data_IF_766052672009
#
_entry.id   IF_766052672009
#
_cell.length_a   1.000
_cell.length_b   1.000
_cell.length_c   1.000
_cell.angle_alpha   90.00
_cell.angle_beta   90.00
_cell.angle_gamma   90.00
#
_symmetry.space_group_name_H-M   'P 1'
#
loop_
_entity.id
_entity.type
_entity.pdbx_description
1 polymer ?
#
# COMPACT_ATOMS: atom_id res chain seq x y z
N UNK A 1 -55.29 41.57 -9.81
CA UNK A 1 -54.76 40.11 -10.26
C UNK A 1 -53.14 40.67 -9.19
N UNK A 2 -53.44 41.77 -8.10
CA UNK A 2 -52.30 42.08 -7.22
C UNK A 2 -51.66 41.01 -6.26
N UNK A 3 -52.96 39.51 -5.84
CA UNK A 3 -52.49 38.93 -4.69
C UNK A 3 -51.30 37.66 -5.37
N UNK A 4 -51.43 38.08 -6.56
CA UNK A 4 -49.94 36.65 -7.18
C UNK A 4 -48.83 37.35 -6.88
N UNK A 5 -49.22 39.22 -7.05
CA UNK A 5 -47.70 39.57 -6.89
C UNK A 5 -47.11 39.43 -5.85
N UNK A 6 -47.31 39.80 -4.67
CA UNK A 6 -47.10 40.01 -3.66
C UNK A 6 -46.54 38.23 -2.92
N UNK A 7 -47.28 37.47 -3.12
CA UNK A 7 -46.40 35.77 -2.85
C UNK A 7 -45.44 35.88 -3.53
N UNK A 8 -45.08 36.30 -5.13
CA UNK A 8 -43.90 36.02 -5.60
C UNK A 8 -42.63 36.47 -5.18
N UNK A 9 -43.30 37.89 -4.64
CA UNK A 9 -41.82 38.79 -3.83
C UNK A 9 -41.54 37.96 -2.79
N UNK A 10 -42.27 37.72 -1.60
CA UNK A 10 -42.23 36.74 -0.57
C UNK A 10 -41.32 35.30 -0.91
N UNK A 11 -41.84 34.45 -1.71
CA UNK A 11 -40.89 33.56 -2.23
C UNK A 11 -39.59 33.69 -2.52
N UNK A 12 -39.32 35.12 -3.55
CA UNK A 12 -37.85 35.86 -3.87
C UNK A 12 -37.21 36.00 -2.85
N UNK A 13 -37.79 36.22 -2.04
CA UNK A 13 -36.62 36.96 -0.86
C UNK A 13 -36.46 35.60 0.53
N UNK A 14 -37.36 34.35 0.36
CA UNK A 14 -36.88 34.13 1.12
C UNK A 14 -35.73 32.47 0.47
N UNK A 15 -35.98 32.76 -1.15
CA UNK A 15 -34.45 32.28 -1.81
C UNK A 15 -33.77 32.48 -1.63
N UNK A 16 -33.45 33.85 -1.65
CA UNK A 16 -32.52 34.91 -1.75
C UNK A 16 -31.89 34.60 -0.19
N UNK A 17 -32.57 34.92 0.80
CA UNK A 17 -32.53 34.41 2.25
C UNK A 17 -31.72 33.28 2.84
N UNK A 18 -32.24 32.43 2.30
CA UNK A 18 -31.73 30.91 2.28
C UNK A 18 -30.29 30.69 1.53
N UNK A 19 -29.92 31.61 0.30
CA UNK A 19 -28.90 31.33 -0.33
C UNK A 19 -28.01 32.44 -0.15
N UNK A 20 -28.30 33.55 0.77
CA UNK A 20 -27.22 34.09 2.00
C UNK A 20 -26.91 33.54 2.79
N UNK A 21 -28.14 32.91 3.92
CA UNK A 21 -27.49 31.63 4.62
C UNK A 21 -26.75 30.86 4.30
N UNK A 22 -26.84 29.89 2.94
CA UNK A 22 -25.66 29.02 3.09
C UNK A 22 -24.51 30.06 2.60
N UNK A 23 -24.40 30.73 2.00
CA UNK A 23 -22.69 31.45 1.76
C UNK A 23 -22.51 32.24 2.73
N UNK A 24 -23.13 32.61 3.76
CA UNK A 24 -22.23 32.72 4.99
C UNK A 24 -21.88 31.38 5.08
N UNK A 25 -22.39 30.29 5.58
CA UNK A 25 -22.29 29.53 6.74
C UNK A 25 -21.10 28.76 5.64
N UNK A 26 -20.91 28.41 4.19
CA UNK A 26 -19.90 28.36 3.55
C UNK A 26 -18.43 29.36 3.60
N UNK A 27 -18.83 30.62 3.82
CA UNK A 27 -17.84 31.63 4.19
C UNK A 27 -17.27 31.28 5.84
N UNK A 28 -18.05 30.71 6.91
CA UNK A 28 -18.22 30.45 8.16
C UNK A 28 -17.00 29.48 8.63
N UNK A 29 -17.72 28.52 7.59
CA UNK A 29 -17.03 26.73 7.46
C UNK A 29 -15.44 26.99 7.04
N UNK A 30 -15.23 27.59 5.61
CA UNK A 30 -14.32 27.67 5.16
C UNK A 30 -13.44 28.43 5.79
N UNK A 31 -13.43 29.39 6.91
CA UNK A 31 -12.68 30.17 7.62
C UNK A 31 -11.89 29.33 8.72
N UNK A 32 -13.22 28.45 9.48
CA UNK A 32 -12.87 28.08 10.69
C UNK A 32 -12.12 26.75 10.13
N UNK A 33 -12.00 26.22 8.85
CA UNK A 33 -11.75 24.96 8.48
C UNK A 33 -12.50 23.87 8.56
N UNK A 34 -13.75 24.02 9.06
CA UNK A 34 -14.78 22.97 9.50
C UNK A 34 -15.71 22.21 8.03
N UNK A 35 -15.57 20.85 7.98
CA UNK A 35 -14.85 20.05 8.39
C UNK A 35 -13.28 19.86 7.84
N UNK A 36 -12.80 19.44 8.43
CA UNK A 36 -10.71 19.46 7.74
C UNK A 36 -11.67 18.38 6.49
N UNK A 37 -10.82 18.99 5.32
CA UNK A 37 -10.94 17.80 4.22
C UNK A 37 -10.06 16.55 4.27
N UNK A 38 -10.43 15.65 4.18
CA UNK A 38 -9.82 14.72 4.02
C UNK A 38 -8.64 14.19 3.02
N UNK A 39 -7.40 13.97 3.38
CA UNK A 39 -6.42 13.70 2.41
C UNK A 39 -6.11 12.61 2.03
N UNK A 40 -5.83 12.34 0.80
CA UNK A 40 -5.46 11.27 -0.13
C UNK A 40 -3.88 10.61 0.33
N UNK A 41 -3.97 9.16 1.02
CA UNK A 41 -3.26 8.90 1.59
C UNK A 41 -2.81 9.24 3.17
N UNK A 42 -1.92 8.59 3.36
CA UNK A 42 -1.13 9.14 5.10
C UNK A 42 0.11 9.07 5.49
N UNK A 43 0.59 9.66 6.85
CA UNK A 43 1.48 9.64 7.45
C UNK A 43 1.63 8.98 8.62
N UNK A 44 1.63 7.89 9.05
CA UNK A 44 1.29 7.25 10.90
C UNK A 44 1.76 7.78 11.27
N UNK A 45 3.30 8.22 11.44
CA UNK A 45 4.47 8.25 11.91
C UNK A 45 4.12 9.56 12.71
N UNK A 46 3.51 10.75 12.60
CA UNK A 46 3.22 11.76 13.47
C UNK A 46 2.40 11.38 14.54
N UNK A 47 1.39 10.44 14.31
CA UNK A 47 0.40 10.35 14.78
C UNK A 47 0.95 9.43 16.02
N UNK A 48 1.53 8.38 15.40
CA UNK A 48 1.79 7.17 16.77
C UNK A 48 3.16 6.91 17.16
N UNK A 49 3.72 7.55 16.35
CA UNK A 49 5.40 8.01 16.72
C UNK A 49 5.98 9.06 16.69
N UNK A 50 5.73 10.20 17.05
CA UNK A 50 6.38 11.60 16.38
C UNK A 50 7.51 12.03 16.89
N UNK A 51 7.99 11.35 17.74
CA UNK A 51 9.85 11.83 17.98
C UNK A 51 10.34 10.54 17.18
N UNK A 52 9.83 9.54 16.04
CA UNK A 52 10.56 8.44 15.33
C UNK A 52 10.43 9.34 13.95
N UNK A 53 9.84 10.61 13.62
CA UNK A 53 9.99 10.74 12.17
C UNK A 53 11.31 11.48 11.71
N UNK A 54 10.86 10.90 10.28
CA UNK A 54 12.00 11.45 9.66
C UNK A 54 11.21 13.17 8.76
N UNK A 55 12.29 13.77 8.34
CA UNK A 55 11.56 14.89 7.52
C UNK A 55 10.82 14.72 6.07
N UNK A 56 10.91 13.72 6.00
CA UNK A 56 9.62 13.20 4.93
C UNK A 56 8.09 12.65 5.95
N UNK A 57 8.38 12.12 6.89
CA UNK A 57 7.21 11.97 7.69
C UNK A 57 7.17 10.63 8.08
N UNK A 58 8.06 9.87 7.17
CA UNK A 58 7.98 8.65 7.77
C UNK A 58 8.92 7.73 9.14
N UNK A 59 8.51 6.92 9.29
CA UNK A 59 8.81 6.40 10.68
C UNK A 59 10.09 5.83 10.40
N UNK A 60 11.58 6.49 11.14
CA UNK A 60 12.89 6.00 10.78
C UNK A 60 13.91 7.59 11.11
N UNK A 61 15.00 7.43 11.03
CA UNK A 61 15.89 8.50 11.15
C UNK A 61 16.12 9.76 10.09
N UNK A 62 16.42 10.68 10.85
CA UNK A 62 16.85 11.92 9.67
C UNK A 62 17.36 11.34 8.59
N UNK A 63 17.14 11.79 7.50
CA UNK A 63 17.73 11.90 6.54
C UNK A 63 19.18 12.36 6.09
N UNK A 64 19.98 12.21 6.85
CA UNK A 64 21.56 12.69 6.73
C UNK A 64 22.41 11.82 6.37
N UNK A 65 22.90 12.34 5.13
CA UNK A 65 24.04 11.26 4.99
C UNK A 65 25.56 12.52 4.28
N UNK A 66 26.92 11.81 4.00
CA UNK A 66 27.73 12.79 3.47
C UNK A 66 27.48 12.35 1.94
N UNK A 67 27.85 13.11 1.04
CA UNK A 67 28.52 12.75 -0.56
C UNK A 67 29.06 11.50 -0.91
N UNK A 68 29.68 11.01 0.14
CA UNK A 68 30.79 9.60 -0.22
C UNK A 68 30.15 8.74 0.74
N UNK A 69 28.88 9.02 1.59
CA UNK A 69 28.00 7.70 1.65
C UNK A 69 27.41 7.13 1.27
N UNK A 70 27.51 5.13 1.11
CA UNK A 70 26.76 4.54 0.38
C UNK A 70 25.00 4.19 0.46
N UNK A 71 23.91 5.20 0.16
CA UNK A 71 22.54 5.37 0.37
C UNK A 71 22.05 4.56 -0.12
N UNK A 72 21.29 3.45 0.95
CA UNK A 72 20.53 2.44 0.76
C UNK A 72 19.06 3.15 1.09
N UNK A 73 17.95 2.95 0.21
CA UNK A 73 16.45 3.20 0.68
C UNK A 73 15.72 2.10 1.04
N UNK A 74 15.10 1.73 2.19
CA UNK A 74 14.06 0.59 1.82
C UNK A 74 12.68 1.20 2.03
N UNK A 75 12.34 0.49 1.44
CA UNK A 75 10.92 0.77 0.89
C UNK A 75 10.12 -0.24 0.92
N UNK A 76 8.55 0.14 1.99
CA UNK A 76 7.77 -1.06 1.94
C UNK A 76 6.65 -0.35 2.64
N UNK A 77 5.41 -1.47 3.42
CA UNK A 77 4.58 -1.00 3.93
C UNK A 77 4.66 -1.27 5.65
N UNK A 78 3.50 -2.02 5.89
CA UNK A 78 3.70 -1.74 7.78
C UNK A 78 4.93 -3.03 7.99
N UNK A 79 5.52 -3.90 7.19
CA UNK A 79 6.43 -4.50 7.93
C UNK A 79 7.76 -4.02 7.57
N UNK A 80 7.63 -2.85 6.95
CA UNK A 80 8.94 -1.84 6.83
C UNK A 80 8.68 -0.82 7.94
N UNK A 81 7.71 0.15 8.42
CA UNK A 81 7.01 1.07 9.33
C UNK A 81 6.97 0.14 10.72
N UNK A 82 6.82 -1.47 11.07
CA UNK A 82 7.09 -2.06 11.80
C UNK A 82 6.61 -1.00 13.48
N UNK A 83 5.35 -0.63 13.76
CA UNK A 83 4.70 -0.41 14.36
C UNK A 83 5.38 -0.66 16.19
N UNK A 84 5.59 -2.21 16.30
CA UNK A 84 5.14 -2.83 17.21
C UNK A 84 6.98 -2.90 18.24
N UNK A 85 7.61 -2.54 17.12
CA UNK A 85 9.48 -2.65 17.52
C UNK A 85 9.67 -1.66 18.03
N UNK A 86 10.46 -1.61 19.19
CA UNK A 86 11.74 -0.30 19.72
C UNK A 86 12.16 0.38 18.33
N UNK A 87 12.50 1.34 18.80
CA UNK A 87 13.22 2.42 17.44
C UNK A 87 14.17 1.94 16.87
N UNK A 88 15.15 1.43 18.03
CA UNK A 88 16.67 0.81 17.72
C UNK A 88 16.52 -0.25 16.95
N UNK A 89 15.59 -0.97 17.12
CA UNK A 89 15.07 -1.97 16.29
C UNK A 89 14.84 -2.35 14.85
N UNK A 90 14.44 -0.95 14.62
CA UNK A 90 13.39 -0.77 13.35
C UNK A 90 14.26 -1.66 12.08
N UNK A 91 13.44 -1.49 10.80
CA UNK A 91 14.29 -2.31 10.12
C UNK A 91 15.50 -1.58 9.19
N UNK A 92 15.33 -0.26 9.11
CA UNK A 92 16.66 0.52 8.15
C UNK A 92 17.48 -0.19 9.46
N UNK A 93 17.46 0.14 10.68
CA UNK A 93 18.55 0.05 11.96
C UNK A 93 19.35 -1.34 11.96
N UNK A 94 18.44 -2.51 11.69
CA UNK A 94 18.67 -3.90 11.46
C UNK A 94 19.50 -4.08 9.99
N UNK A 95 18.90 -3.94 9.08
CA UNK A 95 19.78 -3.82 8.04
C UNK A 95 21.16 -2.75 7.75
N UNK A 96 21.10 -1.77 8.25
CA UNK A 96 22.52 -0.86 8.13
C UNK A 96 23.95 -1.80 8.89
N UNK A 97 22.99 -2.17 10.40
CA UNK A 97 23.97 -2.52 11.00
C UNK A 97 24.67 -4.01 10.45
N UNK A 98 23.97 -4.70 9.84
CA UNK A 98 24.38 -5.81 9.08
C UNK A 98 25.02 -5.46 7.38
N UNK A 99 24.97 -4.39 7.04
CA UNK A 99 25.28 -4.05 5.50
C UNK A 99 27.15 -3.46 6.16
N UNK A 100 27.24 -3.03 7.43
CA UNK A 100 28.46 -2.66 7.74
C UNK A 100 29.29 -3.52 8.03
N UNK A 101 28.68 -4.63 7.79
CA UNK A 101 29.72 -5.80 8.00
C UNK A 101 30.57 -5.96 6.66
N UNK A 102 30.19 -5.26 6.00
CA UNK A 102 30.47 -5.13 4.21
C UNK A 102 31.42 -3.98 4.19
N UNK A 103 30.95 -2.60 4.16
CA UNK A 103 31.17 -1.36 4.20
C UNK A 103 30.36 -0.84 5.03
N UNK A 104 31.66 0.05 5.73
CA UNK A 104 31.39 1.10 7.08
C UNK A 104 30.19 2.23 6.41
N UNK A 105 30.19 2.73 5.25
CA UNK A 105 29.80 4.02 4.75
C UNK A 105 28.52 4.16 4.54
N UNK A 106 27.85 2.85 4.74
CA UNK A 106 26.29 2.81 4.47
C UNK A 106 25.39 3.42 5.47
N UNK A 107 24.43 3.99 4.74
CA UNK A 107 23.47 4.41 5.35
C UNK A 107 22.04 4.19 4.91
N UNK A 108 20.97 3.72 6.29
CA UNK A 108 19.81 3.23 5.39
C UNK A 108 19.40 4.04 5.54
N UNK A 109 18.00 4.11 5.14
CA UNK A 109 16.44 5.14 5.65
C UNK A 109 15.29 4.50 5.12
N UNK A 110 14.52 4.63 6.10
CA UNK A 110 12.85 4.08 5.24
C UNK A 110 12.10 5.17 4.95
N UNK A 111 11.24 4.43 3.61
CA UNK A 111 9.89 5.13 3.26
C UNK A 111 8.95 3.74 3.33
N UNK A 112 8.39 4.01 4.27
CA UNK A 112 7.06 3.18 4.54
C UNK A 112 6.08 2.89 6.20
N UNK A 113 5.11 2.77 4.90
CA UNK A 113 4.13 3.15 6.27
C UNK A 113 2.72 1.86 5.88
N UNK A 114 2.16 1.84 6.92
CA UNK A 114 0.73 0.46 7.06
C UNK A 114 0.06 0.78 5.96
N UNK A 115 -0.29 -0.04 5.07
CA UNK A 115 -1.19 -0.42 4.42
C UNK A 115 -0.65 0.54 3.00
N UNK A 116 0.19 0.65 2.98
CA UNK A 116 0.89 1.37 1.47
C UNK A 116 0.84 -0.18 -0.06
N UNK A 117 0.49 0.29 -0.95
CA UNK A 117 1.39 -0.50 -1.99
C UNK A 117 2.24 0.25 -2.14
N UNK A 118 2.50 -0.54 -4.02
CA UNK A 118 3.65 0.23 -4.77
C UNK A 118 2.97 1.42 -5.42
N UNK A 119 1.90 2.07 -5.45
CA UNK A 119 1.26 3.18 -5.80
C UNK A 119 1.57 4.06 -4.92
N UNK A 120 1.54 4.28 -3.29
CA UNK A 120 1.93 5.26 -2.24
C UNK A 120 3.23 5.54 -2.22
N UNK A 121 4.11 4.34 -2.57
CA UNK A 121 5.30 4.07 -2.22
C UNK A 121 6.45 4.17 -3.34
N UNK A 122 5.49 4.34 -4.89
CA UNK A 122 6.21 4.99 -6.12
C UNK A 122 5.79 6.50 -5.57
N UNK A 123 5.22 7.26 -5.57
CA UNK A 123 5.06 8.52 -5.02
C UNK A 123 5.66 9.27 -3.96
N UNK A 124 5.83 8.33 -2.75
CA UNK A 124 7.01 8.72 -1.65
C UNK A 124 7.61 9.04 -2.09
N UNK A 125 9.20 7.48 -3.28
CA UNK A 125 10.18 7.59 -3.61
C UNK A 125 10.09 8.95 -4.64
N UNK A 126 8.96 9.44 -5.05
CA UNK A 126 9.32 10.43 -6.16
C UNK A 126 9.65 11.62 -5.29
N UNK A 127 8.55 11.69 -3.76
CA UNK A 127 9.17 13.04 -3.60
C UNK A 127 10.37 12.90 -2.55
N UNK A 128 10.77 11.61 -2.39
CA UNK A 128 12.49 11.28 -1.74
C UNK A 128 13.44 12.63 -3.02
N UNK A 129 13.40 11.54 -3.88
CA UNK A 129 14.20 12.11 -5.01
C UNK A 129 14.32 13.39 -5.46
N UNK A 130 13.25 14.45 -5.08
CA UNK A 130 12.91 15.79 -4.86
C UNK A 130 14.18 16.44 -4.33
N UNK A 131 14.63 15.97 -3.07
CA UNK A 131 15.61 16.40 -1.92
C UNK A 131 16.90 15.20 -2.28
N UNK A 132 16.57 14.09 -1.84
CA UNK A 132 17.87 13.25 -1.42
C UNK A 132 18.10 12.15 -2.77
N UNK A 133 19.48 11.71 -2.33
CA UNK A 133 20.00 10.71 -3.53
C UNK A 133 19.93 9.18 -3.02
N UNK A 134 19.99 8.03 -3.42
CA UNK A 134 20.01 6.73 -2.64
C UNK A 134 20.38 5.78 -4.12
N UNK A 135 21.63 5.44 -3.72
CA UNK A 135 22.10 4.69 -4.32
C UNK A 135 21.49 3.16 -4.85
N UNK A 136 20.87 2.14 -3.50
CA UNK A 136 20.63 1.28 -3.75
C UNK A 136 18.75 1.44 -3.26
N UNK A 137 18.37 1.41 -4.06
CA UNK A 137 16.23 0.88 -3.67
C UNK A 137 16.03 -0.26 -2.82
N UNK A 138 15.85 -0.84 -1.73
CA UNK A 138 14.93 -2.14 -1.77
C UNK A 138 13.66 -2.31 -1.11
N UNK A 139 12.99 -2.85 -2.13
CA UNK A 139 11.68 -2.87 -1.84
C UNK A 139 11.30 -4.04 -1.55
N UNK A 140 10.67 -4.06 0.03
CA UNK A 140 9.90 -5.01 0.53
C UNK A 140 8.79 -5.01 0.15
N UNK A 141 8.31 -6.60 -0.91
CA UNK A 141 7.38 -6.50 -0.94
C UNK A 141 6.70 -7.58 -0.43
N UNK A 142 5.19 -7.04 0.48
CA UNK A 142 4.30 -8.09 0.65
C UNK A 142 3.26 -8.87 0.27
N UNK A 143 3.53 -9.83 -0.11
CA UNK A 143 2.65 -10.66 -1.38
C UNK A 143 1.07 -10.86 -0.40
N UNK A 144 1.09 -10.55 1.04
CA UNK A 144 -0.61 -10.77 1.18
C UNK A 144 -1.25 -9.83 1.03
N UNK A 145 -0.52 -8.47 0.65
CA UNK A 145 -1.35 -7.31 0.62
C UNK A 145 -0.57 -6.65 -0.21
N UNK A 146 -0.11 -6.45 -0.66
CA UNK A 146 0.09 -5.39 -2.02
C UNK A 146 -0.27 -5.39 -2.92
N UNK A 147 -0.43 -6.20 -3.47
CA UNK A 147 -1.35 -6.57 -4.86
C UNK A 147 -2.92 -5.76 -4.91
N UNK A 148 -3.16 -6.15 -3.29
CA UNK A 148 -4.91 -5.62 -3.39
C UNK A 148 -5.03 -3.89 -2.72
N UNK A 149 -3.48 -3.31 -1.82
CA UNK A 149 -2.98 -2.41 -1.54
C UNK A 149 -2.75 -1.93 -3.15
N UNK A 150 -2.29 -2.11 -3.67
CA UNK A 150 -2.52 -1.09 -5.57
C UNK A 150 -3.32 -1.33 -6.24
N UNK A 151 -4.69 -2.31 -5.70
CA UNK A 151 -5.87 -2.58 -6.82
C UNK A 151 -7.06 -1.52 -6.30
N UNK A 152 -6.90 -1.69 -5.51
CA UNK A 152 -8.71 -1.05 -4.28
C UNK A 152 -8.23 0.70 -4.08
N UNK A 153 -8.69 1.52 -4.35
CA UNK A 153 -8.64 3.02 -4.32
C UNK A 153 -8.63 3.55 -2.68
N UNK A 154 -8.58 2.35 -2.14
CA UNK A 154 -9.14 2.47 0.21
C UNK A 154 -8.00 1.81 0.15
N UNK A 155 -7.86 1.78 1.65
CA UNK A 155 -6.57 0.79 2.31
C UNK A 155 -7.79 0.31 3.54
N UNK A 156 -7.76 -0.27 4.61
CA UNK A 156 -7.98 -0.82 5.52
C UNK A 156 -9.13 -0.94 5.52
N UNK A 157 -10.00 -1.47 6.50
CA UNK A 157 -11.68 -1.46 7.25
C UNK A 157 -12.21 -0.22 7.03
N UNK A 158 -11.85 1.12 7.50
CA UNK A 158 -12.63 2.35 7.31
C UNK A 158 -12.08 2.63 5.86
N UNK A 159 -12.27 2.03 4.86
CA UNK A 159 -11.90 2.74 3.14
C UNK A 159 -11.09 3.98 3.21
N UNK A 160 -9.57 4.12 3.41
CA UNK A 160 -9.04 5.86 3.57
C UNK A 160 -8.74 5.72 2.31
N UNK A 161 -9.13 6.73 1.46
CA UNK A 161 -8.56 6.62 0.41
C UNK A 161 -7.76 7.19 0.14
N UNK A 162 -7.18 6.16 -1.13
CA UNK A 162 -5.54 6.68 -1.28
C UNK A 162 -5.34 7.36 -2.83
N UNK A 163 -4.11 7.78 -3.13
CA UNK A 163 -3.81 7.97 -4.70
C UNK A 163 -3.89 6.73 -5.56
N UNK A 164 -4.52 6.64 -6.66
CA UNK A 164 -5.10 5.42 -7.19
C UNK A 164 -4.77 5.04 -8.27
N UNK A 165 -3.18 3.96 -8.78
CA UNK A 165 -3.43 4.39 -10.47
C UNK A 165 -4.43 3.01 -10.90
N UNK A 166 -4.23 3.09 -12.23
CA UNK A 166 -5.09 2.00 -13.18
C UNK A 166 -4.41 1.19 -14.09
N UNK A 167 -5.01 0.39 -15.03
CA UNK A 167 -4.68 0.28 -16.14
C UNK A 167 -5.93 0.48 -17.14
N UNK A 168 -5.49 1.21 -18.36
CA UNK A 168 -6.66 1.47 -19.26
C UNK A 168 -5.94 0.79 -20.61
N UNK A 169 -6.29 -0.58 -21.06
CA UNK A 169 -5.59 -0.99 -22.39
C UNK A 169 -4.19 -1.33 -22.14
N UNK A 170 -3.63 -1.92 -21.03
CA UNK A 170 -2.70 -1.92 -20.12
C UNK A 170 -1.63 -0.91 -20.33
N UNK A 171 -1.83 0.18 -20.24
CA UNK A 171 -1.23 1.23 -19.95
C UNK A 171 -1.71 1.95 -18.81
N UNK A 172 -0.52 2.49 -17.95
CA UNK A 172 -0.43 2.65 -16.53
C UNK A 172 -1.28 4.38 -16.75
N UNK A 173 -2.27 4.40 -15.77
CA UNK A 173 -2.86 5.72 -15.59
C UNK A 173 -2.76 6.16 -14.22
N UNK A 174 -2.81 7.68 -14.24
CA UNK A 174 -3.42 7.76 -12.31
C UNK A 174 -1.57 8.67 -12.31
N UNK A 175 -1.57 8.76 -10.77
CA UNK A 175 -2.66 8.84 -10.20
C UNK A 175 -4.00 9.88 -9.97
N UNK A 176 -5.32 8.98 -9.42
CA UNK A 176 -5.93 9.82 -9.49
C UNK A 176 -6.31 11.64 -8.42
N UNK A 177 -5.00 11.50 -8.28
CA UNK A 177 -4.74 12.66 -7.14
C UNK A 177 -3.43 12.59 -6.68
N UNK A 178 -2.67 14.10 -6.38
CA UNK A 178 -1.46 13.77 -6.03
C UNK A 178 -1.58 13.30 -4.32
N UNK A 179 -0.47 12.81 -3.74
CA UNK A 179 -0.22 11.96 -2.84
C UNK A 179 -0.34 13.48 -1.54
N UNK A 180 -0.96 12.86 -0.21
CA UNK A 180 -1.41 13.81 0.59
C UNK A 180 -2.24 14.91 0.15
N UNK A 181 -2.67 14.93 -0.78
CA UNK A 181 -3.58 16.29 -1.62
C UNK A 181 -4.71 16.26 -0.56
N UNK A 182 -5.67 17.38 -0.76
CA UNK A 182 -7.24 17.33 -0.23
C UNK A 182 -8.07 16.14 -1.18
N UNK A 183 -8.98 15.65 -0.34
CA UNK A 183 -10.12 15.20 -1.60
C UNK A 183 -11.43 15.62 -1.39
N UNK A 184 -12.45 15.17 -1.86
CA UNK A 184 -13.78 15.51 -1.45
C UNK A 184 -14.06 16.94 -2.10
N UNK A 185 -15.26 17.52 -1.60
CA UNK A 185 -16.19 18.63 -2.47
C UNK A 185 -15.49 19.59 -1.63
N UNK A 186 -14.85 20.78 -2.05
CA UNK A 186 -14.33 22.01 -2.36
C UNK A 186 -15.44 22.69 -1.26
N UNK A 187 -16.83 22.93 -1.43
CA UNK A 187 -17.51 23.61 -0.59
C UNK A 187 -17.62 22.63 0.59
N UNK A 188 -18.01 23.23 2.05
CA UNK A 188 -17.64 22.94 3.10
C UNK A 188 -19.24 22.19 3.34
N UNK A 189 -19.86 22.60 3.00
CA UNK A 189 -21.28 22.28 3.45
C UNK A 189 -21.40 21.01 2.69
N UNK A 190 -21.01 20.92 1.79
CA UNK A 190 -21.19 19.74 0.74
C UNK A 190 -20.66 18.33 1.72
N UNK A 191 -19.31 19.20 1.97
CA UNK A 191 -18.49 18.04 2.74
C UNK A 191 -18.54 17.84 4.13
N UNK A 192 -19.75 18.71 5.08
CA UNK A 192 -20.33 18.67 6.11
C UNK A 192 -21.48 17.59 6.09
N UNK A 193 -22.64 17.83 4.75
CA UNK A 193 -23.84 16.77 4.76
C UNK A 193 -22.93 15.67 4.63
N UNK A 194 -21.95 15.29 3.65
CA UNK A 194 -21.27 13.79 3.19
C UNK A 194 -20.54 13.53 4.66
N UNK A 195 -20.26 14.43 5.77
CA UNK A 195 -19.92 13.74 6.63
C UNK A 195 -20.92 13.02 7.83
N UNK A 196 -22.02 13.54 8.10
CA UNK A 196 -23.04 13.56 8.98
C UNK A 196 -24.02 12.43 8.13
N UNK A 197 -24.45 12.73 6.90
CA UNK A 197 -25.57 11.82 6.46
C UNK A 197 -24.74 11.03 4.83
N UNK A 198 -23.53 11.23 4.54
CA UNK A 198 -23.11 10.78 3.42
C UNK A 198 -22.75 9.71 3.34
N UNK A 199 -22.11 8.77 2.43
CA UNK A 199 -21.32 7.79 2.55
C UNK A 199 -19.75 8.35 2.28
N UNK A 200 -18.71 8.03 2.98
CA UNK A 200 -17.19 8.45 3.09
C UNK A 200 -16.76 8.24 1.54
N UNK A 201 -16.10 9.32 1.34
CA UNK A 201 -15.15 9.51 0.21
C UNK A 201 -14.45 8.08 -0.12
N UNK A 202 -14.28 6.89 0.54
CA UNK A 202 -13.79 5.78 -0.10
C UNK A 202 -14.83 5.20 -0.17
N UNK A 203 -16.02 5.10 0.35
CA UNK A 203 -16.61 3.72 0.10
C UNK A 203 -17.47 4.28 -1.14
N UNK A 204 -17.77 5.70 -1.35
CA UNK A 204 -18.30 6.26 -2.85
C UNK A 204 -16.82 5.48 -3.84
N UNK A 205 -15.82 5.78 -3.80
CA UNK A 205 -14.42 5.81 -4.54
C UNK A 205 -14.59 4.43 -5.00
N UNK A 206 -14.66 3.28 -3.84
CA UNK A 206 -14.70 1.80 -4.45
C UNK A 206 -15.47 1.62 -5.06
N UNK A 207 -16.89 1.83 -4.67
CA UNK A 207 -18.33 1.67 -5.20
C UNK A 207 -18.08 2.15 -6.68
N UNK A 208 -17.27 2.61 -7.03
CA UNK A 208 -17.21 3.47 -8.60
C UNK A 208 -16.23 2.82 -9.33
N UNK A 209 -14.96 2.53 -8.68
CA UNK A 209 -14.00 1.41 -9.01
C UNK A 209 -14.75 0.15 -9.14
N UNK A 210 -15.20 -0.37 -8.26
CA UNK A 210 -16.12 -1.91 -8.85
C UNK A 210 -17.18 -1.89 -9.89
N UNK A 211 -17.58 -0.67 -10.48
CA UNK A 211 -18.36 -0.84 -11.29
C UNK A 211 -17.21 -0.26 -12.97
N UNK A 212 -16.83 1.06 -12.78
CA UNK A 212 -15.99 1.20 -14.03
C UNK A 212 -14.55 0.52 -14.30
N UNK A 213 -14.16 -0.04 -13.23
CA UNK A 213 -12.05 -0.76 -13.48
C UNK A 213 -12.40 -1.68 -13.45
N UNK A 214 -12.74 -2.39 -12.53
CA UNK A 214 -12.50 -3.68 -12.08
C UNK A 214 -13.29 -4.72 -13.16
N UNK A 215 -12.35 -5.60 -13.63
CA UNK A 215 -12.45 -6.73 -14.41
C UNK A 215 -13.59 -7.81 -13.29
N UNK A 216 -13.91 -8.64 -14.38
CA UNK A 216 -14.41 -10.34 -13.73
C UNK A 216 -13.27 -10.23 -12.04
N UNK A 217 -14.39 -10.38 -11.17
CA UNK A 217 -13.66 -11.03 -9.41
C UNK A 217 -13.68 -13.10 -10.27
N UNK A 218 -13.07 -13.22 -8.94
CA UNK A 218 -13.30 -14.97 -8.62
C UNK A 218 -14.57 -15.18 -8.71
N UNK A 219 -14.62 -16.50 -9.37
CA UNK A 219 -16.36 -16.89 -9.35
C UNK A 219 -16.45 -18.56 -8.55
N UNK A 220 -16.86 -18.42 -7.53
CA UNK A 220 -16.72 -19.56 -6.82
C UNK A 220 -17.69 -20.66 -7.14
N UNK A 221 -16.99 -21.87 -7.05
CA UNK A 221 -18.20 -23.12 -7.62
C UNK A 221 -19.23 -22.88 -6.81
N UNK A 222 -20.97 -23.64 -7.71
CA UNK A 222 -21.87 -23.74 -7.04
C UNK A 222 -21.88 -24.87 -6.83
N UNK A 223 -21.17 -25.98 -7.57
CA UNK A 223 -20.98 -27.20 -6.56
C UNK A 223 -19.70 -27.75 -6.57
N UNK A 224 -19.50 -28.48 -5.59
CA UNK A 224 -18.03 -29.34 -5.75
C UNK A 224 -17.76 -31.08 -5.14
N UNK A 225 -17.27 -31.95 -6.10
CA UNK A 225 -17.49 -33.19 -5.19
C UNK A 225 -15.77 -33.62 -4.82
N UNK A 226 -15.39 -33.40 -3.16
CA UNK A 226 -14.33 -33.83 -2.82
C UNK A 226 -14.43 -33.41 -1.85
N UNK A 227 -12.99 -33.14 -0.89
CA UNK A 227 -13.02 -33.40 0.67
C UNK A 227 -12.88 -31.59 0.65
N UNK A 228 -13.65 -30.79 1.41
CA UNK A 228 -14.15 -29.76 1.87
C UNK A 228 -14.00 -29.53 3.29
N UNK A 229 -13.28 -28.35 3.34
CA UNK A 229 -12.62 -27.48 4.79
C UNK A 229 -13.82 -26.50 4.78
N UNK A 230 -14.80 -26.91 6.18
CA UNK A 230 -15.76 -26.11 6.31
C UNK A 230 -15.28 -25.07 7.10
N UNK A 231 -13.75 -24.82 8.02
CA UNK A 231 -13.63 -23.98 8.90
C UNK A 231 -13.61 -22.30 8.44
N UNK A 232 -13.58 -22.02 7.09
CA UNK A 232 -14.09 -21.02 6.52
C UNK A 232 -16.05 -20.74 7.12
N UNK A 233 -17.01 -21.85 6.85
CA UNK A 233 -17.95 -21.49 7.39
C UNK A 233 -18.39 -21.21 8.69
N UNK A 234 -17.38 -22.59 9.70
CA UNK A 234 -17.47 -21.99 11.05
C UNK A 234 -16.85 -20.74 11.13
N UNK A 235 -15.65 -19.69 10.83
CA UNK A 235 -15.20 -19.03 11.12
C UNK A 235 -16.15 -17.57 10.69
N UNK A 236 -16.89 -17.73 9.47
CA UNK A 236 -18.48 -17.13 8.87
C UNK A 236 -19.43 -17.03 9.90
N UNK A 237 -19.62 -18.05 9.92
CA UNK A 237 -21.01 -18.15 11.24
C UNK A 237 -20.57 -17.13 12.70
N UNK A 238 -19.26 -17.59 13.14
CA UNK A 238 -19.33 -16.41 14.37
C UNK A 238 -18.92 -15.10 14.23
N UNK A 239 -18.11 -14.80 12.50
CA UNK A 239 -17.47 -13.32 12.68
C UNK A 239 -18.21 -13.10 10.74
N UNK A 240 -19.16 -12.80 10.56
CA UNK A 240 -19.08 -12.26 9.16
C UNK A 240 -18.45 -11.34 8.33
N UNK A 241 -18.37 -10.51 9.50
CA UNK A 241 -18.50 -9.38 8.98
C UNK A 241 -16.58 -8.90 8.67
N UNK A 242 -15.91 -10.02 9.55
CA UNK A 242 -14.39 -9.38 9.96
C UNK A 242 -13.36 -10.24 9.15
N UNK A 243 -13.85 -11.05 8.39
CA UNK A 243 -12.88 -12.54 7.89
C UNK A 243 -13.21 -12.14 6.46
N UNK A 244 -14.02 -11.81 5.92
CA UNK A 244 -15.05 -11.91 4.95
C UNK A 244 -15.18 -11.26 4.07
N UNK A 245 -15.16 -10.29 4.51
CA UNK A 245 -15.59 -8.64 4.00
C UNK A 245 -14.93 -8.73 3.00
N UNK A 246 -15.53 -8.72 1.69
CA UNK A 246 -14.82 -7.99 0.63
C UNK A 246 -14.20 -9.04 -0.32
N UNK A 247 -14.92 -10.37 -0.24
CA UNK A 247 -14.32 -11.81 -0.46
C UNK A 247 -15.03 -11.81 -2.27
N UNK A 248 -16.04 -11.12 -2.05
CA UNK A 248 -16.74 -10.94 -3.59
C UNK A 248 -15.69 -10.23 -4.82
N UNK A 249 -14.51 -9.19 -4.39
CA UNK A 249 -14.04 -8.76 -5.18
C UNK A 249 -12.95 -8.88 -4.82
N UNK A 250 -12.57 -10.34 -3.96
CA UNK A 250 -10.86 -10.68 -3.42
C UNK A 250 -10.14 -10.03 -2.87
N UNK A 251 -11.17 -8.90 -1.78
CA UNK A 251 -10.43 -8.30 -1.04
C UNK A 251 -10.18 -8.70 0.18
N UNK A 252 -9.27 -10.03 0.30
CA UNK A 252 -8.80 -11.16 1.42
C UNK A 252 -7.08 -11.60 0.91
N UNK A 253 -7.20 -12.03 2.38
CA UNK A 253 -5.46 -11.87 2.97
C UNK A 253 -5.02 -13.51 1.68
N UNK A 254 -5.90 -13.87 1.39
CA UNK A 254 -5.62 -15.34 0.81
C UNK A 254 -6.60 -15.37 -0.60
N UNK A 255 -6.24 -14.06 -1.25
CA UNK A 255 -6.79 -13.94 -2.62
C UNK A 255 -6.01 -14.22 -3.53
N UNK A 256 -4.71 -14.16 -3.18
CA UNK A 256 -3.58 -14.32 -4.21
C UNK A 256 -3.39 -15.80 -4.08
N UNK A 257 -4.18 -16.95 -3.70
CA UNK A 257 -4.31 -18.52 -3.55
C UNK A 257 -5.57 -18.96 -4.39
N UNK A 258 -6.46 -18.08 -4.78
CA UNK A 258 -7.99 -18.93 -5.48
C UNK A 258 -7.07 -18.81 -6.98
N UNK A 259 -8.22 -20.36 -6.88
CA UNK A 259 -7.82 -21.18 -8.11
C UNK A 259 -8.83 -21.37 -8.78
N UNK A 260 -9.32 -20.99 -10.45
CA UNK A 260 -8.32 -20.77 -11.04
C UNK A 260 -8.35 -19.09 -10.70
N UNK A 261 -6.72 -18.52 -11.42
CA UNK A 261 -6.81 -16.86 -11.41
C UNK A 261 -7.60 -16.39 -11.93
N UNK A 262 -8.67 -15.62 -11.35
CA UNK A 262 -9.27 -14.25 -11.83
C UNK A 262 -8.83 -13.73 -12.75
N UNK A 263 -9.58 -13.03 -13.68
CA UNK A 263 -9.31 -11.73 -14.49
C UNK A 263 -9.00 -10.03 -13.54
N UNK A 264 -9.56 -10.06 -11.98
CA UNK A 264 -9.41 -8.97 -11.52
C UNK A 264 -8.06 -9.55 -10.62
N UNK A 265 -7.36 -10.94 -10.20
CA UNK A 265 -6.71 -10.80 -10.03
C UNK A 265 -5.46 -10.72 -10.87
N UNK A 266 -5.31 -11.20 -12.35
CA UNK A 266 -4.54 -11.09 -13.36
C UNK A 266 -4.39 -9.45 -13.62
N UNK A 267 -5.68 -8.58 -13.56
CA UNK A 267 -4.88 -7.22 -13.38
C UNK A 267 -4.28 -6.59 -12.81
N UNK A 268 -4.59 -7.20 -11.07
CA UNK A 268 -4.07 -6.53 -9.65
C UNK A 268 -2.33 -6.98 -10.26
N UNK A 269 -2.20 -7.91 -10.70
CA UNK A 269 -0.31 -8.44 -10.99
C UNK A 269 -0.10 -7.19 -11.89
N UNK A 270 -0.91 -7.44 -12.90
CA UNK A 270 -0.57 -6.29 -14.29
C UNK A 270 -0.17 -5.07 -13.74
N UNK A 271 -0.67 -4.43 -13.05
CA UNK A 271 -0.84 -3.59 -12.60
C UNK A 271 0.25 -3.04 -11.65
N UNK A 272 0.59 -3.61 -10.56
CA UNK A 272 1.50 -4.01 -9.73
C UNK A 272 2.83 -3.59 -10.68
N UNK A 273 2.98 -4.61 -11.61
CA UNK A 273 4.18 -4.68 -12.71
C UNK A 273 4.53 -3.05 -13.32
N UNK A 274 3.16 -2.99 -13.46
CA UNK A 274 3.16 -1.76 -14.25
C UNK A 274 4.10 -0.20 -13.16
N UNK A 275 3.92 -0.69 -11.99
CA UNK A 275 3.88 0.04 -11.24
C UNK A 275 5.88 0.19 -10.74
N UNK A 276 6.04 -1.23 -10.59
CA UNK A 276 7.14 -1.88 -10.51
C UNK A 276 8.46 -1.14 -11.10
N UNK A 277 7.74 -0.95 -12.64
CA UNK A 277 8.36 -0.44 -14.13
C UNK A 277 8.38 0.75 -14.11
N UNK A 278 7.50 1.75 -13.40
CA UNK A 278 7.66 3.66 -13.32
C UNK A 278 8.48 3.40 -12.23
N UNK A 279 8.61 2.25 -10.84
CA UNK A 279 9.38 2.75 -9.73
C UNK A 279 11.29 2.41 -10.15
N UNK A 280 11.01 1.33 -10.64
CA UNK A 280 12.52 1.42 -11.85
C UNK A 280 13.12 2.30 -12.50
N UNK A 281 11.99 2.41 -13.40
CA UNK A 281 12.45 3.79 -14.38
C UNK A 281 13.09 5.00 -13.37
N UNK A 282 12.10 5.43 -11.92
CA UNK A 282 12.27 6.94 -11.50
C UNK A 282 13.85 6.44 -10.80
N UNK A 283 14.29 5.04 -10.23
CA UNK A 283 15.76 4.70 -9.67
C UNK A 283 16.53 5.35 -10.77
N UNK A 284 16.16 4.80 -11.80
CA UNK A 284 17.85 4.57 -12.08
C UNK A 284 17.89 6.05 -13.30
N UNK A 285 17.00 6.48 -13.45
CA UNK A 285 17.19 7.67 -13.64
C UNK A 285 17.71 8.97 -12.84
N UNK A 286 17.36 8.45 -11.26
CA UNK A 286 18.78 9.40 -10.34
C UNK A 286 19.95 8.52 -10.22
N UNK A 287 20.28 7.17 -11.14
CA UNK A 287 21.13 6.55 -10.95
C UNK A 287 21.24 5.63 -9.56
N UNK A 288 20.30 5.49 -9.30
CA UNK A 288 20.16 4.14 -8.41
C UNK A 288 20.25 2.96 -8.95
N UNK A 289 20.15 1.48 -7.85
CA UNK A 289 19.56 0.32 -8.46
C UNK A 289 18.01 -0.02 -7.98
N UNK A 290 17.48 -0.61 -8.70
CA UNK A 290 16.29 -1.57 -7.82
C UNK A 290 16.27 -2.71 -7.57
N UNK A 291 16.45 -3.13 -6.09
CA UNK A 291 16.30 -4.37 -6.09
C UNK A 291 14.66 -5.19 -5.25
N UNK A 292 13.82 -5.65 -5.50
CA UNK A 292 12.61 -6.28 -4.65
C UNK A 292 12.91 -7.61 -4.19
N UNK A 293 12.98 -7.17 -2.97
CA UNK A 293 12.65 -8.52 -2.36
C UNK A 293 11.55 -9.03 -1.68
N UNK A 294 11.12 -10.20 -0.74
CA UNK A 294 10.56 -10.37 -0.12
C UNK A 294 10.78 -11.57 1.09
N UNK A 295 9.97 -11.83 1.88
CA UNK A 295 10.18 -12.77 2.97
C UNK A 295 9.59 -14.24 2.28
N UNK A 296 9.97 -15.54 2.61
CA UNK A 296 9.07 -16.18 2.34
C UNK A 296 8.78 -17.57 3.99
N UNK A 297 7.72 -17.45 4.12
CA UNK A 297 7.15 -17.49 5.29
C UNK A 297 6.86 -18.89 5.14
N UNK A 298 7.14 -20.18 6.48
CA UNK A 298 7.54 -21.59 6.32
C UNK A 298 6.45 -22.01 5.76
N UNK A 299 4.87 -21.67 5.76
CA UNK A 299 3.63 -22.04 5.23
C UNK A 299 3.83 -21.98 3.53
N UNK A 300 4.65 -21.17 3.16
CA UNK A 300 4.82 -20.57 1.89
C UNK A 300 5.86 -21.92 0.72
N UNK A 301 6.93 -22.35 2.09
CA UNK A 301 7.72 -23.88 1.56
C UNK A 301 7.09 -25.17 1.78
N UNK A 302 6.48 -24.99 2.69
CA UNK A 302 6.06 -26.48 3.08
C UNK A 302 4.57 -26.92 2.05
N UNK A 303 3.99 -25.78 1.90
CA UNK A 303 2.77 -26.50 1.24
C UNK A 303 2.12 -25.85 -0.56
N UNK A 304 3.88 -26.22 -1.38
CA UNK A 304 4.24 -25.90 -2.29
C UNK A 304 2.80 -26.23 -3.48
N UNK A 305 2.02 -27.79 -3.12
CA UNK A 305 1.21 -28.53 -4.07
C UNK A 305 0.42 -28.72 -3.65
N UNK A 306 0.21 -27.88 -2.44
CA UNK A 306 -1.25 -28.11 -1.10
C UNK A 306 -2.85 -27.20 -2.26
N UNK A 307 -3.47 -27.99 -2.17
CA UNK A 307 -4.98 -27.40 -2.61
C UNK A 307 -5.96 -27.96 -1.79
N UNK A 308 -7.09 -27.12 -1.50
CA UNK A 308 -7.89 -27.13 -0.77
C UNK A 308 -8.99 -26.31 -1.19
N UNK A 309 -10.45 -26.78 -0.69
CA UNK A 309 -11.75 -26.31 -0.87
C UNK A 309 -12.54 -25.81 0.00
N UNK A 310 -12.80 -24.72 0.29
CA UNK A 310 -13.52 -24.25 1.45
C UNK A 310 -14.83 -23.79 1.11
N UNK A 311 -15.62 -24.29 2.17
CA UNK A 311 -17.25 -23.85 1.83
C UNK A 311 -17.85 -22.19 2.72
N UNK A 312 -18.50 -21.67 1.92
CA UNK A 312 -18.97 -20.51 2.88
C UNK A 312 -20.05 -20.19 2.11
N UNK A 313 -21.18 -19.65 3.03
CA UNK A 313 -22.59 -18.88 2.52
C UNK A 313 -22.90 -19.95 1.23
N UNK A 314 -22.91 -21.27 0.80
CA UNK A 314 -23.71 -21.92 -0.02
C UNK A 314 -22.73 -22.09 -1.20
N UNK A 315 -21.09 -21.81 -1.36
CA UNK A 315 -20.34 -21.31 -1.95
C UNK A 315 -19.20 -21.88 -2.01
N UNK A 316 -18.22 -22.96 -3.07
CA UNK A 316 -16.98 -23.27 -2.56
C UNK A 316 -15.67 -22.57 -3.48
N UNK A 317 -14.93 -22.33 -2.47
CA UNK A 317 -13.54 -21.59 -2.63
C UNK A 317 -12.50 -22.04 -2.96
N UNK A 318 -11.63 -22.62 -4.15
CA UNK A 318 -10.31 -23.00 -4.08
C UNK A 318 -9.16 -22.30 -4.12
N UNK A 319 -8.26 -23.22 -3.11
CA UNK A 319 -7.29 -22.32 -3.56
C UNK A 319 -6.39 -23.24 -3.31
N UNK A 320 -4.97 -22.55 -4.01
CA UNK A 320 -3.63 -23.68 -4.76
C UNK A 320 -2.65 -22.68 -4.20
N UNK A 321 -1.63 -23.44 -3.51
CA UNK A 321 0.00 -22.67 -3.32
C UNK A 321 0.51 -22.78 -4.52
N UNK A 322 0.43 -23.58 -5.53
CA UNK A 322 0.63 -23.48 -7.04
C UNK A 322 0.18 -22.29 -7.69
N UNK A 323 -0.81 -21.94 -7.58
CA UNK A 323 -1.19 -20.31 -8.26
C UNK A 323 -0.48 -19.53 -7.92
N UNK A 324 -0.15 -19.69 -5.91
CA UNK A 324 0.41 -18.64 -5.38
C UNK A 324 1.58 -18.53 -5.92
N UNK A 325 2.71 -19.44 -6.43
CA UNK A 325 3.71 -19.17 -6.61
C UNK A 325 3.88 -18.65 -8.07
N UNK A 326 2.47 -19.73 -9.15
CA UNK A 326 2.66 -18.57 -10.18
C UNK A 326 2.15 -17.66 -10.40
N UNK A 327 1.19 -16.90 -9.35
CA UNK A 327 1.68 -15.48 -9.15
C UNK A 327 2.36 -14.57 -8.74
N UNK A 328 3.20 -14.93 -8.24
CA UNK A 328 4.48 -14.52 -7.74
C UNK A 328 5.43 -14.20 -8.52
N UNK A 329 5.97 -15.53 -9.46
CA UNK A 329 6.58 -15.59 -10.66
C UNK A 329 6.06 -14.56 -11.60
N UNK A 330 5.01 -15.06 -11.68
CA UNK A 330 4.67 -14.11 -12.60
C UNK A 330 4.56 -12.55 -12.85
N UNK A 331 4.12 -12.10 -11.50
CA UNK A 331 4.66 -10.62 -10.72
C UNK A 331 6.26 -10.23 -10.62
N UNK A 332 6.96 -11.18 -10.27
CA UNK A 332 8.80 -10.95 -10.35
C UNK A 332 9.37 -11.22 -11.73
N UNK A 333 8.65 -11.77 -12.70
CA UNK A 333 9.44 -12.33 -14.36
C UNK A 333 9.79 -10.65 -14.73
N UNK A 334 11.23 -10.49 -15.00
CA UNK A 334 11.82 -9.44 -15.51
C UNK A 334 12.05 -8.27 -14.59
N UNK A 335 12.19 -8.74 -13.56
CA UNK A 335 13.45 -7.85 -11.99
C UNK A 335 14.27 -8.83 -11.43
N UNK A 336 15.11 -8.22 -10.98
CA UNK A 336 15.73 -8.77 -10.35
C UNK A 336 15.49 -8.69 -8.63
N UNK A 337 15.23 -9.53 -8.02
CA UNK A 337 14.63 -10.13 -6.96
C UNK A 337 15.16 -11.14 -6.73
N UNK A 338 14.88 -11.21 -4.78
CA UNK A 338 15.10 -11.92 -3.61
C UNK A 338 13.97 -12.71 -2.69
N UNK A 339 13.66 -13.67 -2.89
CA UNK A 339 13.08 -14.44 -2.24
C UNK A 339 13.66 -15.47 -0.79
N UNK A 340 13.43 -14.66 0.27
CA UNK A 340 14.36 -15.10 1.17
C UNK A 340 13.55 -16.03 2.23
N UNK A 341 14.04 -17.00 2.47
CA UNK A 341 13.23 -18.26 3.05
C UNK A 341 13.48 -18.24 4.58
N UNK A 342 12.43 -17.95 5.11
CA UNK A 342 12.48 -18.65 6.80
C UNK A 342 12.22 -19.16 7.10
N UNK A 343 13.52 -19.70 7.53
CA UNK A 343 13.64 -21.33 7.86
C UNK A 343 13.55 -21.31 9.91
N UNK A 344 12.53 -20.70 10.49
CA UNK A 344 12.21 -20.47 11.63
C UNK A 344 10.62 -20.68 12.16
N UNK A 345 10.20 -21.66 13.43
CA UNK A 345 8.90 -21.48 13.13
C UNK A 345 8.35 -20.24 14.45
N UNK A 346 9.02 -19.23 15.22
CA UNK A 346 8.48 -18.35 15.47
C UNK A 346 8.85 -17.22 14.65
N UNK A 347 8.12 -17.23 13.09
CA UNK A 347 8.52 -16.07 12.35
C UNK A 347 7.21 -15.08 12.90
N UNK A 348 6.03 -15.28 13.09
CA UNK A 348 5.20 -14.31 13.54
C UNK A 348 5.24 -13.33 14.79
N UNK A 349 4.65 -12.34 14.67
CA UNK A 349 4.53 -11.35 16.18
C UNK A 349 3.77 -12.58 16.71
N UNK A 350 2.78 -12.97 16.84
CA UNK A 350 1.78 -14.05 17.87
C UNK A 350 1.05 -14.60 16.87
N UNK A 351 0.07 -14.85 17.50
CA UNK A 351 -1.27 -16.09 16.78
C UNK A 351 -2.04 -15.22 15.80
N UNK A 352 -1.96 -13.72 16.48
CA UNK A 352 -3.10 -13.23 16.36
C UNK A 352 -2.35 -12.07 15.01
N UNK A 353 -1.24 -11.95 15.14
CA UNK A 353 -0.67 -10.52 14.49
C UNK A 353 0.75 -11.41 13.77
N UNK A 354 0.43 -11.53 12.48
CA UNK A 354 1.28 -12.18 11.41
C UNK A 354 2.49 -11.32 10.43
N UNK A 355 2.70 -10.09 11.40
CA UNK A 355 3.75 -9.54 11.09
C UNK A 355 5.05 -10.19 11.54
N UNK A 356 6.04 -10.30 10.84
CA UNK A 356 7.24 -10.58 11.13
C UNK A 356 7.76 -10.57 12.53
N UNK A 357 8.27 -11.45 13.02
CA UNK A 357 8.56 -11.28 14.57
C UNK A 357 10.53 -10.46 14.58
N UNK A 358 11.13 -9.87 15.82
CA UNK A 358 11.97 -9.35 15.98
C UNK A 358 12.72 -10.70 15.53
N UNK A 359 12.60 -11.67 15.74
CA UNK A 359 13.85 -12.68 15.31
C UNK A 359 14.10 -13.03 13.61
N UNK A 360 12.39 -13.22 13.21
CA UNK A 360 12.49 -13.19 11.88
C UNK A 360 13.30 -11.87 11.37
N UNK A 361 12.80 -10.88 11.22
CA UNK A 361 13.31 -9.36 10.34
C UNK A 361 14.84 -9.34 10.86
N UNK A 362 15.16 -9.87 12.42
CA UNK A 362 16.88 -10.23 11.95
C UNK A 362 17.60 -11.08 11.07
N UNK A 363 16.98 -12.33 11.41
CA UNK A 363 17.19 -13.09 9.95
C UNK A 363 17.06 -13.03 8.66
N UNK A 364 16.11 -12.08 8.40
CA UNK A 364 15.51 -11.38 7.12
C UNK A 364 16.58 -10.76 6.33
N UNK A 365 16.94 -9.75 7.26
CA UNK A 365 18.38 -8.98 6.97
C UNK A 365 19.66 -8.96 7.16
N UNK A 366 19.48 -10.00 7.90
CA UNK A 366 20.93 -10.65 7.96
C UNK A 366 21.18 -11.09 6.74
N UNK A 367 20.54 -12.27 6.14
CA UNK A 367 20.32 -13.07 5.07
C UNK A 367 20.18 -11.63 3.84
N UNK A 368 19.30 -10.78 3.83
CA UNK A 368 19.51 -10.05 2.87
C UNK A 368 21.17 -9.48 2.96
N UNK A 369 21.28 -8.79 3.49
CA UNK A 369 22.91 -8.09 3.45
C UNK A 369 23.76 -9.12 2.81
N UNK A 370 24.15 -10.33 3.34
CA UNK A 370 24.51 -11.07 2.33
C UNK A 370 24.55 -11.54 1.04
N UNK A 371 23.55 -11.18 0.84
CA UNK A 371 22.75 -11.32 -0.98
C UNK A 371 23.46 -10.34 -1.43
N UNK A 372 22.86 -8.87 -0.70
CA UNK A 372 23.07 -7.52 -1.46
C UNK A 372 24.85 -7.14 -1.43
N UNK A 373 25.27 -7.80 -0.58
CA UNK A 373 27.42 -7.62 -0.58
C UNK A 373 27.86 -8.74 -1.68
N UNK A 374 27.01 -8.99 -2.59
CA UNK A 374 27.35 -9.67 -3.97
C UNK A 374 27.11 -9.11 -4.58
N UNK A 375 25.87 -8.20 -4.54
CA UNK A 375 25.72 -7.57 -6.19
C UNK A 375 26.66 -6.50 -6.22
N UNK A 376 26.79 -6.37 -7.71
CA UNK A 376 27.85 -5.32 -8.65
C UNK A 376 27.80 -3.89 -7.68
N UNK A 377 26.32 -3.25 -8.03
CA UNK A 377 26.01 -1.99 -7.66
C UNK A 377 26.65 -1.76 -5.39
N UNK A 378 26.58 -2.92 -5.24
CA UNK A 378 27.16 -2.29 -3.84
C UNK A 378 28.45 -2.43 -3.51
N UNK A 379 29.40 -3.09 -4.46
CA UNK A 379 30.63 -3.33 -4.45
C UNK A 379 31.45 -2.41 -5.15
N UNK A 380 30.95 -1.72 -5.99
CA UNK A 380 31.88 -0.31 -6.79
C UNK A 380 31.59 0.75 -6.46
N UNK A 381 32.96 0.31 -5.56
CA UNK A 381 33.55 2.06 -5.38
C UNK A 381 33.33 3.53 -5.93
N UNK A 382 32.44 4.39 -6.09
CA UNK A 382 32.35 5.36 -6.88
C UNK A 382 33.61 6.18 -7.08
N UNK A 383 33.69 5.41 -8.79
CA UNK A 383 35.08 6.22 -9.13
C UNK A 383 34.27 7.88 -9.01
N UNK A 384 35.45 8.24 -8.40
CA UNK A 384 34.86 10.39 -8.42
C UNK A 384 35.32 11.18 -9.50
N UNK A 385 33.87 10.90 -10.35
CA UNK A 385 33.65 11.51 -11.56
C UNK A 385 33.58 13.11 -11.25
N UNK A 386 34.57 13.85 -10.34
CA UNK A 386 34.31 15.11 -9.97
C UNK A 386 34.12 16.10 -11.16
N UNK A 387 32.62 16.08 -11.57
CA UNK A 387 32.67 16.97 -13.08
C UNK A 387 31.04 17.18 -12.78
N UNK A 388 30.94 18.54 -12.35
CA UNK A 388 29.63 19.73 -12.71
C UNK A 388 28.18 19.17 -11.74
N UNK A 389 27.73 19.51 -10.78
CA UNK A 389 26.53 19.40 -10.43
C UNK A 389 26.57 21.00 -10.53
N UNK A 390 25.92 21.50 -11.64
CA UNK A 390 25.71 23.24 -11.37
C UNK A 390 24.65 23.60 -10.46
N UNK A 391 25.16 24.92 -10.07
CA UNK A 391 23.71 24.97 -8.91
C UNK A 391 22.77 24.91 -8.86
#
# INVERSE_FOLDING_TARGET
MGKNSHNLKSFIALILGIFFALMISETILQIIDFPKRPVSGWLNCKKMSPDQCNSLGFRGREIIYSPNDYVVLLVGDSEVYTAYFPYDQMPERLLERYLRKYRDDVKVFTLGDMGYGQDQQYLALKKYYEKHRADLVLLMFTARNDIDNNLFPTSGQNNTAKPTFWLDNGKLHGPTEDWMSPVGPKIKIMLLWQYYFGESIGKFRLEKWKKEVFPAPYQPLSEYEGEINYSWHEAWKKYPNLVFQGIEFERVVFANQMTPRSELRQYGINLTRSLFSEMKKLVEANNGHLIIFKEERPWEIKYTDKEEVFFMDGKYYRLSMKQYHNNLKDLFNGYEHHRIPLSISNYAVDSDNDHLSQQALDLLFNKLSNIISKTNCFNMKKRHTSENVKP
#
